data_IF_569120326939
#
_entry.id   IF_569120326939
#
_cell.length_a   1.000
_cell.length_b   1.000
_cell.length_c   1.000
_cell.angle_alpha   90.00
_cell.angle_beta   90.00
_cell.angle_gamma   90.00
#
_symmetry.space_group_name_H-M   'P 1'
#
loop_
_entity.id
_entity.type
_entity.pdbx_description
1 polymer ?
#
# COMPACT_ATOMS: atom_id res chain seq x y z
N UNK A 1 -12.43 0.80 -4.68
CA UNK A 1 -10.62 1.09 -4.50
C UNK A 1 -10.34 1.96 -5.75
N UNK A 2 -9.80 3.00 -5.74
CA UNK A 2 -9.10 3.95 -6.80
C UNK A 2 -7.85 3.94 -6.14
N UNK A 3 -7.37 4.75 -7.31
CA UNK A 3 -5.65 5.09 -7.22
C UNK A 3 -6.05 6.61 -6.38
N UNK A 4 -4.91 7.46 -6.28
CA UNK A 4 -4.66 8.97 -5.89
C UNK A 4 -5.11 9.51 -7.32
N UNK A 5 -4.60 9.29 -7.80
CA UNK A 5 -4.46 10.15 -9.81
C UNK A 5 -6.22 9.61 -10.52
N UNK A 6 -6.73 9.08 -9.86
CA UNK A 6 -8.69 8.47 -10.39
C UNK A 6 -9.29 9.50 -9.33
N UNK A 7 -8.82 9.19 -7.80
CA UNK A 7 -9.76 10.14 -7.19
C UNK A 7 -9.62 11.84 -7.78
N UNK A 8 -8.42 12.34 -7.46
CA UNK A 8 -8.26 13.63 -8.40
C UNK A 8 -9.01 13.68 -9.38
N UNK A 9 -9.02 12.87 -10.46
CA UNK A 9 -9.61 13.26 -11.90
C UNK A 9 -10.81 12.85 -11.85
N UNK A 10 -10.92 11.79 -11.24
CA UNK A 10 -12.91 11.43 -11.50
C UNK A 10 -13.28 11.17 -10.15
N UNK A 11 -12.48 10.54 -8.78
CA UNK A 11 -13.02 10.33 -7.49
C UNK A 11 -13.99 11.18 -6.87
N UNK A 12 -13.70 12.98 -6.81
CA UNK A 12 -14.52 13.77 -6.07
C UNK A 12 -15.88 13.79 -6.01
N UNK A 13 -16.24 14.12 -7.78
CA UNK A 13 -17.28 14.19 -7.97
C UNK A 13 -18.57 12.97 -7.09
N UNK A 14 -17.98 11.55 -7.60
CA UNK A 14 -18.69 10.98 -7.24
C UNK A 14 -18.23 10.63 -5.84
N UNK A 15 -17.61 10.70 -4.78
CA UNK A 15 -17.52 11.20 -3.24
C UNK A 15 -18.40 11.82 -2.94
N UNK A 16 -18.83 13.46 -3.49
CA UNK A 16 -19.64 14.45 -2.91
C UNK A 16 -20.93 14.04 -3.43
N UNK A 17 -21.80 13.36 -4.86
CA UNK A 17 -22.95 12.16 -4.62
C UNK A 17 -22.68 11.50 -3.59
N UNK A 18 -22.23 10.31 -3.60
CA UNK A 18 -22.53 9.36 -2.30
C UNK A 18 -22.85 9.60 -0.70
N UNK A 19 -22.24 10.94 -0.63
CA UNK A 19 -22.04 11.63 0.60
C UNK A 19 -23.50 12.80 0.74
N UNK A 20 -23.98 13.59 -0.59
CA UNK A 20 -25.03 13.94 -0.28
C UNK A 20 -26.66 13.03 -0.65
N UNK A 21 -26.22 12.14 -0.91
CA UNK A 21 -27.72 10.90 -1.16
C UNK A 21 -27.11 9.98 -0.17
N UNK A 22 -26.36 10.16 0.95
CA UNK A 22 -26.52 9.36 2.33
C UNK A 22 -26.01 7.82 1.54
N UNK A 23 -25.26 7.71 0.43
CA UNK A 23 -25.17 5.98 -0.17
C UNK A 23 -23.99 5.68 0.63
N UNK A 24 -24.18 4.52 1.41
CA UNK A 24 -22.99 3.74 2.55
C UNK A 24 -21.91 3.28 1.74
N UNK A 25 -21.53 3.67 0.38
CA UNK A 25 -20.12 3.26 0.05
C UNK A 25 -18.98 3.25 1.18
N UNK A 26 -18.14 1.99 0.83
CA UNK A 26 -16.61 2.03 1.78
C UNK A 26 -15.74 2.03 0.48
N UNK A 27 -14.89 3.70 0.68
CA UNK A 27 -13.73 3.80 -0.40
C UNK A 27 -12.35 3.71 0.00
N UNK A 28 -11.52 3.02 -0.44
CA UNK A 28 -10.52 3.05 -0.85
C UNK A 28 -9.68 3.61 -1.81
N UNK A 29 -8.34 4.55 -0.94
CA UNK A 29 -7.70 5.32 -1.68
C UNK A 29 -6.08 4.74 -1.80
N UNK A 30 -5.40 4.33 -2.93
CA UNK A 30 -4.49 3.50 -2.97
C UNK A 30 -3.57 4.59 -3.38
N UNK A 31 -3.21 5.62 -2.40
CA UNK A 31 -2.38 6.57 -2.40
C UNK A 31 -0.34 6.77 -2.28
N UNK A 32 -0.40 6.03 -3.27
CA UNK A 32 1.24 5.77 -4.13
C UNK A 32 1.98 7.59 -4.02
N UNK A 33 1.36 8.46 -4.21
CA UNK A 33 2.27 9.82 -4.67
C UNK A 33 2.60 9.39 -6.48
N UNK A 34 1.93 8.82 -6.94
CA UNK A 34 2.46 8.67 -8.63
C UNK A 34 1.15 7.77 -9.27
N UNK A 35 0.81 9.00 -10.41
CA UNK A 35 0.09 8.04 -11.87
C UNK A 35 0.68 7.02 -12.49
N UNK A 36 1.27 6.21 -11.67
CA UNK A 36 2.16 4.99 -11.78
C UNK A 36 1.71 4.59 -13.31
N UNK A 37 0.98 3.70 -13.33
CA UNK A 37 -0.01 3.20 -15.00
C UNK A 37 0.16 3.98 -15.94
N UNK A 38 0.67 5.21 -16.32
CA UNK A 38 0.27 6.29 -17.20
C UNK A 38 1.95 7.13 -17.27
N UNK A 39 2.93 6.53 -16.70
CA UNK A 39 4.22 7.32 -17.16
C UNK A 39 4.33 8.35 -15.61
N UNK A 40 4.03 8.01 -14.78
CA UNK A 40 4.26 8.60 -13.42
C UNK A 40 4.22 10.08 -13.63
N UNK A 41 2.55 10.61 -14.09
CA UNK A 41 2.49 11.95 -14.29
C UNK A 41 2.48 12.63 -13.15
N UNK A 42 2.67 14.09 -12.72
CA UNK A 42 2.11 14.58 -11.80
C UNK A 42 1.12 14.69 -11.47
N UNK A 43 0.27 14.67 -10.27
CA UNK A 43 -1.19 14.91 -9.32
C UNK A 43 -0.76 15.92 -8.52
N UNK A 44 -2.27 16.49 -8.16
CA UNK A 44 -2.22 17.65 -6.59
C UNK A 44 -1.20 17.24 -5.55
N UNK A 45 -1.04 16.21 -5.14
CA UNK A 45 -0.88 15.82 -3.93
C UNK A 45 0.75 15.65 -4.01
N UNK A 46 1.37 15.57 -4.85
CA UNK A 46 3.03 15.45 -5.15
C UNK A 46 3.53 16.97 -4.75
N UNK A 47 3.21 18.08 -4.69
CA UNK A 47 3.71 19.41 -4.06
C UNK A 47 4.51 19.89 -5.11
N UNK A 48 4.42 19.47 -6.12
CA UNK A 48 4.86 20.10 -7.14
C UNK A 48 4.09 20.14 -8.58
N UNK A 49 3.89 21.39 -9.37
CA UNK A 49 3.69 21.42 -10.41
C UNK A 49 3.90 20.54 -12.03
N UNK A 50 3.20 20.34 -13.33
CA UNK A 50 3.82 19.44 -14.19
C UNK A 50 5.60 20.42 -14.45
N UNK A 51 5.41 21.33 -14.61
CA UNK A 51 6.70 22.67 -14.54
C UNK A 51 7.91 21.79 -13.85
N UNK A 52 7.34 21.53 -12.87
CA UNK A 52 8.62 21.55 -11.32
C UNK A 52 8.32 22.23 -10.47
N UNK A 53 7.69 23.31 -10.29
CA UNK A 53 7.54 24.33 -9.47
C UNK A 53 7.09 23.49 -8.12
N UNK A 54 8.01 23.70 -6.94
CA UNK A 54 7.11 23.31 -5.93
C UNK A 54 6.12 24.06 -5.13
N UNK A 55 4.78 23.47 -4.83
CA UNK A 55 3.59 23.86 -4.46
C UNK A 55 3.17 23.10 -3.14
N UNK A 56 2.11 23.64 -2.26
CA UNK A 56 1.56 22.62 -0.91
C UNK A 56 0.43 21.71 -1.68
N UNK A 57 1.09 20.51 -0.97
CA UNK A 57 0.31 19.44 -1.87
C UNK A 57 -1.44 19.13 -1.10
N UNK A 58 -2.11 19.03 -2.43
CA UNK A 58 -3.56 18.67 -1.85
C UNK A 58 -3.51 17.63 -1.56
N UNK A 59 -3.93 17.30 -0.26
CA UNK A 59 -4.54 15.96 0.88
C UNK A 59 -5.58 15.54 0.44
N UNK A 60 -6.01 13.95 0.31
CA UNK A 60 -6.96 13.38 -0.21
C UNK A 60 -8.42 13.29 1.15
N UNK A 61 -7.27 13.17 2.14
CA UNK A 61 -8.22 13.42 3.37
C UNK A 61 -9.03 14.75 4.03
N UNK A 62 -8.58 15.97 3.30
CA UNK A 62 -8.83 17.01 3.48
C UNK A 62 -10.15 17.36 2.54
N UNK A 63 -9.85 16.45 1.18
CA UNK A 63 -11.18 16.92 0.25
C UNK A 63 -11.84 15.92 0.71
N UNK A 64 -12.09 15.04 1.41
CA UNK A 64 -12.90 14.41 2.17
C UNK A 64 -13.79 14.42 2.78
N UNK A 65 -13.19 15.55 3.91
CA UNK A 65 -13.45 15.90 5.01
C UNK A 65 -14.24 17.11 5.04
N UNK A 66 -13.87 17.74 3.39
CA UNK A 66 -14.60 19.20 3.07
C UNK A 66 -16.15 18.52 2.22
N UNK A 67 -15.85 17.64 1.61
CA UNK A 67 -17.03 16.47 1.15
C UNK A 67 -18.13 16.14 2.09
N UNK A 68 -17.67 15.86 3.38
CA UNK A 68 -19.02 15.33 4.22
C UNK A 68 -18.47 14.31 4.97
N UNK A 69 -17.54 13.62 4.50
CA UNK A 69 -17.12 12.13 5.08
C UNK A 69 -16.74 12.40 6.65
N UNK A 70 -17.59 11.28 7.45
CA UNK A 70 -16.87 11.74 8.53
C UNK A 70 -16.13 10.68 9.27
N UNK A 71 -15.81 9.13 8.41
CA UNK A 71 -15.06 8.60 8.68
C UNK A 71 -13.76 8.70 7.81
N UNK A 72 -12.74 8.54 8.16
CA UNK A 72 -11.47 8.82 7.57
C UNK A 72 -10.28 8.64 7.93
N UNK A 73 -9.82 7.12 7.64
CA UNK A 73 -8.72 6.88 8.36
C UNK A 73 -7.20 7.06 7.17
N UNK A 74 -6.43 6.78 7.83
CA UNK A 74 -4.75 7.28 6.74
C UNK A 74 -3.98 6.03 7.75
N UNK A 75 -3.71 5.09 6.56
CA UNK A 75 -2.71 3.76 7.32
C UNK A 75 -1.70 3.80 6.06
N UNK A 76 -0.58 2.96 6.36
CA UNK A 76 0.56 2.59 6.27
C UNK A 76 0.05 0.90 5.40
N UNK A 77 -0.04 1.00 4.32
CA UNK A 77 -0.32 -0.73 4.01
C UNK A 77 0.96 -1.79 4.22
N UNK A 78 1.63 -1.26 4.70
CA UNK A 78 3.27 -2.37 5.39
C UNK A 78 2.83 -2.83 6.78
N UNK A 79 2.39 -2.01 7.25
CA UNK A 79 1.68 -2.44 8.99
C UNK A 79 0.69 -2.96 8.78
N UNK A 80 0.53 -4.11 8.14
CA UNK A 80 -0.72 -4.93 8.42
C UNK A 80 -1.48 -4.98 9.44
N UNK A 81 -1.41 -5.17 10.61
CA UNK A 81 -1.63 -5.38 11.49
C UNK A 81 -3.00 -3.94 11.25
N UNK A 82 -2.16 -2.46 11.81
CA UNK A 82 -3.04 -1.06 11.87
C UNK A 82 -3.56 -1.19 10.59
N UNK A 83 -2.93 -1.65 9.18
CA UNK A 83 -4.07 -1.77 7.96
C UNK A 83 -5.67 -2.61 8.16
N UNK A 84 -5.09 -3.77 8.96
CA UNK A 84 -6.72 -4.88 9.51
C UNK A 84 -7.56 -4.23 9.55
N UNK A 85 -6.76 -3.49 10.90
CA UNK A 85 -7.61 -2.99 11.83
C UNK A 85 -8.79 -1.91 11.70
N UNK A 86 -7.92 -0.92 10.56
CA UNK A 86 -8.57 0.82 9.74
C UNK A 86 -9.57 -0.18 8.89
N UNK A 87 -9.47 -1.19 8.13
CA UNK A 87 -10.11 -1.46 6.90
C UNK A 87 -11.39 -2.11 7.89
N UNK A 88 -11.38 -2.77 9.59
CA UNK A 88 -12.61 -3.43 10.07
C UNK A 88 -12.97 -2.13 10.96
N UNK A 89 -12.88 -1.12 11.17
CA UNK A 89 -13.17 0.29 11.41
C UNK A 89 -14.48 0.85 10.64
N UNK A 90 -13.81 0.81 9.25
CA UNK A 90 -14.09 1.57 7.60
C UNK A 90 -15.49 0.75 7.41
N UNK A 91 -15.39 -0.43 7.73
CA UNK A 91 -16.49 -1.88 7.79
C UNK A 91 -17.39 -1.38 8.31
N UNK A 92 -17.56 -1.27 9.82
CA UNK A 92 -18.27 -1.07 11.13
C UNK A 92 -19.39 0.45 10.99
N UNK A 93 -18.33 1.32 10.09
CA UNK A 93 -18.56 2.78 9.98
C UNK A 93 -20.16 3.22 9.64
N UNK A 94 -20.97 3.79 10.07
CA UNK A 94 -22.06 4.29 9.64
C UNK A 94 -21.80 5.31 8.25
N UNK A 95 -22.67 5.29 6.85
CA UNK A 95 -22.84 6.11 5.65
C UNK A 95 -21.40 5.59 5.05
N UNK A 96 -21.16 6.82 4.59
CA UNK A 96 -19.61 7.00 3.67
C UNK A 96 -18.56 6.68 4.54
N UNK A 97 -17.58 5.81 4.36
CA UNK A 97 -16.18 5.48 5.36
C UNK A 97 -15.13 5.47 4.21
N UNK A 98 -14.13 6.13 4.70
CA UNK A 98 -12.74 6.12 3.19
C UNK A 98 -11.51 5.66 4.43
N UNK A 99 -10.55 4.59 3.73
CA UNK A 99 -9.50 4.49 4.13
C UNK A 99 -8.27 4.94 2.74
N UNK A 100 -7.57 5.39 3.49
CA UNK A 100 -6.50 6.44 2.67
C UNK A 100 -5.08 5.51 2.95
N UNK A 101 -4.90 4.39 2.04
CA UNK A 101 -4.03 3.30 2.20
C UNK A 101 -2.77 4.33 1.59
N UNK A 102 -1.41 4.89 2.56
CA UNK A 102 -0.58 5.91 1.88
C UNK A 102 0.31 5.31 2.21
N UNK A 103 1.27 5.28 0.66
CA UNK A 103 3.24 4.59 0.44
C UNK A 103 3.47 5.10 -0.39
N UNK A 104 4.20 5.42 -0.52
CA UNK A 104 5.51 5.78 -2.12
C UNK A 104 5.15 4.76 -2.99
N UNK A 105 4.73 5.17 -3.92
CA UNK A 105 4.90 3.80 -5.64
C UNK A 105 6.44 2.87 -5.16
N UNK A 106 6.45 1.74 -4.80
CA UNK A 106 7.61 0.74 -4.92
C UNK A 106 8.29 0.75 -6.42
N UNK A 107 8.08 1.18 -7.27
CA UNK A 107 8.84 1.59 -8.54
C UNK A 107 9.95 3.01 -8.25
N UNK A 108 9.06 4.27 -7.63
CA UNK A 108 9.84 5.67 -7.36
C UNK A 108 10.62 5.27 -6.33
N UNK A 109 9.97 4.74 -5.54
CA UNK A 109 11.16 4.31 -3.85
C UNK A 109 12.25 3.54 -4.54
N UNK A 110 12.64 2.70 -5.31
CA UNK A 110 13.61 1.70 -5.78
C UNK A 110 14.25 2.94 -6.45
N UNK A 111 13.71 3.48 -7.93
CA UNK A 111 14.38 4.54 -8.43
C UNK A 111 14.82 5.82 -7.91
N UNK A 112 14.81 5.94 -6.66
CA UNK A 112 15.29 7.11 -5.82
C UNK A 112 16.48 6.40 -5.00
N UNK A 113 16.75 5.35 -4.59
CA UNK A 113 17.18 4.89 -4.19
C UNK A 113 18.57 4.29 -5.43
N UNK A 114 18.63 4.43 -6.64
CA UNK A 114 20.09 3.65 -7.25
C UNK A 114 21.04 5.06 -6.68
N UNK A 115 22.37 3.89 -6.84
CA UNK A 115 22.86 3.01 -7.81
C UNK A 115 22.42 2.02 -5.84
N UNK A 116 21.97 2.10 -4.95
CA UNK A 116 21.73 1.19 -3.84
C UNK A 116 20.29 0.24 -4.57
N UNK A 117 20.05 -0.68 -2.88
CA UNK A 117 18.71 -1.32 -3.88
C UNK A 117 18.35 -1.40 -2.21
N UNK A 118 16.77 -1.64 -2.21
CA UNK A 118 16.14 -2.64 -1.18
C UNK A 118 16.91 -3.16 -0.20
N UNK A 119 16.68 -3.14 1.32
CA UNK A 119 16.95 -4.51 1.64
C UNK A 119 16.39 -5.63 1.76
N UNK A 120 17.37 -6.62 1.86
CA UNK A 120 16.49 -8.10 0.83
C UNK A 120 16.28 -8.72 2.11
N UNK A 121 15.42 -9.39 2.04
CA UNK A 121 14.31 -10.34 3.66
C UNK A 121 15.08 -11.47 3.00
N UNK A 122 15.38 -12.71 3.70
CA UNK A 122 15.83 -13.95 3.84
C UNK A 122 15.20 -14.59 4.15
N UNK A 123 14.42 -16.16 4.18
CA UNK A 123 14.14 -17.32 5.19
C UNK A 123 15.21 -17.98 5.40
N UNK A 124 15.22 -18.40 6.72
CA UNK A 124 15.91 -19.01 7.97
C UNK A 124 15.48 -20.87 7.66
N UNK A 125 15.97 -21.77 6.74
CA UNK A 125 15.83 -22.83 6.26
C UNK A 125 15.74 -23.79 7.43
N UNK A 126 16.26 -23.57 8.83
CA UNK A 126 16.06 -24.13 9.69
C UNK A 126 15.22 -23.90 11.12
N UNK A 127 14.87 -22.64 10.64
CA UNK A 127 13.53 -22.05 11.53
C UNK A 127 12.08 -22.34 10.92
N UNK A 128 12.00 -22.31 9.00
CA UNK A 128 10.87 -22.26 8.77
C UNK A 128 10.11 -23.86 8.17
N UNK A 129 9.04 -23.94 8.88
CA UNK A 129 8.55 -25.37 9.05
C UNK A 129 7.13 -25.56 7.64
N UNK A 130 7.41 -24.59 6.57
CA UNK A 130 7.05 -25.29 5.47
C UNK A 130 5.01 -24.84 5.34
N UNK A 131 4.88 -24.11 6.03
CA UNK A 131 3.63 -24.14 6.32
C UNK A 131 2.47 -23.07 5.02
N UNK A 132 3.47 -22.82 4.41
CA UNK A 132 2.92 -21.95 3.08
C UNK A 132 2.40 -20.51 3.52
N UNK A 133 1.89 -20.36 4.88
CA UNK A 133 1.34 -19.21 4.65
C UNK A 133 1.91 -17.48 4.03
N UNK A 134 3.15 -17.32 4.16
CA UNK A 134 3.61 -16.29 3.26
C UNK A 134 3.35 -16.42 1.66
N UNK A 135 3.29 -17.61 1.02
CA UNK A 135 2.99 -17.71 -0.21
C UNK A 135 1.46 -17.86 -0.55
N UNK A 136 0.60 -18.72 0.10
CA UNK A 136 -0.88 -18.83 0.15
C UNK A 136 -1.19 -17.54 0.63
N UNK A 137 -1.03 -17.14 2.06
CA UNK A 137 -2.07 -16.18 2.40
C UNK A 137 -1.60 -14.83 1.94
N UNK A 138 -0.26 -14.14 1.92
CA UNK A 138 0.41 -13.08 1.52
C UNK A 138 0.38 -12.96 0.12
N UNK A 139 1.37 -13.62 -0.66
CA UNK A 139 1.37 -14.13 -1.99
C UNK A 139 2.71 -12.81 -2.81
N UNK A 140 3.40 -12.83 -2.16
CA UNK A 140 4.61 -11.95 -2.57
C UNK A 140 5.14 -12.20 -3.97
N UNK A 141 5.00 -11.46 -5.26
CA UNK A 141 5.79 -12.44 -6.47
C UNK A 141 7.50 -12.94 -5.84
N UNK A 142 8.15 -12.05 -4.90
CA UNK A 142 9.69 -12.51 -4.83
C UNK A 142 9.37 -13.87 -4.01
N UNK A 143 8.48 -14.55 -3.58
CA UNK A 143 8.54 -15.68 -2.34
C UNK A 143 7.97 -16.78 -3.79
N UNK A 144 9.49 -17.89 -3.05
CA UNK A 144 9.60 -18.61 -3.96
C UNK A 144 9.12 -19.77 -3.24
N UNK A 145 9.06 -21.40 -3.66
CA UNK A 145 8.74 -22.53 -2.69
C UNK A 145 9.44 -23.97 -3.67
N UNK A 146 10.51 -23.89 -3.07
CA UNK A 146 11.41 -25.01 -3.17
C UNK A 146 10.39 -26.75 -2.74
N UNK A 147 10.30 -27.33 -3.99
CA UNK A 147 9.42 -28.79 -3.69
C UNK A 147 10.36 -29.51 -3.10
N UNK A 148 11.84 -29.57 -3.12
CA UNK A 148 12.52 -30.83 -2.90
C UNK A 148 12.56 -30.56 -1.26
N UNK A 149 12.91 -29.43 -1.37
CA UNK A 149 13.19 -29.16 0.44
C UNK A 149 11.90 -28.88 1.52
N UNK A 150 11.02 -28.65 0.24
CA UNK A 150 9.70 -28.21 1.06
C UNK A 150 9.80 -26.39 1.77
N UNK A 151 10.57 -25.77 1.58
CA UNK A 151 10.77 -24.48 2.34
C UNK A 151 9.87 -23.45 1.33
N UNK A 152 10.09 -22.04 2.01
CA UNK A 152 9.67 -21.07 0.94
C UNK A 152 11.32 -20.56 1.13
N UNK A 153 11.62 -19.61 -0.29
CA UNK A 153 13.10 -19.03 -0.18
C UNK A 153 12.34 -17.21 -0.60
N UNK A 154 12.95 -16.35 -0.92
CA UNK A 154 13.15 -15.22 -1.50
C UNK A 154 14.30 -15.21 -2.59
N UNK A 155 13.47 -14.61 -4.25
CA UNK A 155 14.08 -14.04 -4.99
C UNK A 155 14.67 -12.43 -4.55
N UNK A 156 15.49 -11.97 -3.94
CA UNK A 156 16.53 -11.06 -4.42
C UNK A 156 16.58 -10.00 -4.97
N UNK A 157 15.98 -10.49 -6.56
CA UNK A 157 16.11 -9.63 -7.27
C UNK A 157 14.92 -9.20 -7.65
N UNK A 158 13.98 -9.53 -6.99
CA UNK A 158 12.16 -9.07 -7.10
C UNK A 158 11.64 -8.60 -5.82
N UNK A 159 12.43 -8.53 -4.65
CA UNK A 159 12.03 -8.21 -2.94
C UNK A 159 12.32 -7.30 -3.57
N UNK A 160 11.15 -5.89 -2.83
CA UNK A 160 11.46 -4.75 -2.61
C UNK A 160 11.64 -4.10 -1.34
N UNK A 161 11.83 -5.35 -0.33
CA UNK A 161 12.28 -4.82 1.39
C UNK A 161 10.78 -4.10 1.79
N UNK A 162 9.93 -4.52 1.94
CA UNK A 162 8.67 -4.22 2.35
C UNK A 162 8.24 -4.69 3.53
N UNK A 163 9.27 -5.61 4.08
CA UNK A 163 8.59 -6.31 5.34
C UNK A 163 7.75 -6.74 5.74
N UNK A 164 6.86 -7.37 4.66
CA UNK A 164 5.05 -7.62 5.20
C UNK A 164 5.11 -9.11 5.12
N UNK A 165 6.17 -10.07 4.44
CA UNK A 165 6.11 -11.30 4.55
C UNK A 165 7.12 -11.55 5.94
N UNK A 166 7.53 -11.21 6.63
CA UNK A 166 8.40 -11.57 7.75
C UNK A 166 7.18 -10.86 8.61
N UNK A 167 6.26 -9.85 8.82
CA UNK A 167 4.98 -9.75 9.79
C UNK A 167 3.64 -11.24 9.38
N UNK A 168 3.95 -11.73 8.52
CA UNK A 168 2.65 -13.03 8.00
C UNK A 168 3.47 -14.12 8.77
N UNK A 169 5.34 -14.49 9.01
CA UNK A 169 5.40 -15.73 9.49
C UNK A 169 4.93 -16.56 10.48
N UNK A 170 4.35 -17.03 11.21
CA UNK A 170 4.00 -17.90 12.31
C UNK A 170 5.00 -18.12 13.58
N UNK A 171 6.44 -18.51 12.37
CA UNK A 171 7.25 -18.85 13.41
C UNK A 171 8.57 -18.21 13.09
N UNK A 172 8.31 -16.51 12.65
CA UNK A 172 9.40 -15.68 12.35
C UNK A 172 10.56 -16.16 11.73
N UNK A 173 10.58 -17.19 10.34
CA UNK A 173 11.61 -17.36 9.96
C UNK A 173 12.08 -16.61 8.72
N UNK A 174 11.15 -15.57 8.60
CA UNK A 174 11.50 -14.24 7.40
C UNK A 174 12.04 -13.39 7.73
N UNK A 175 13.10 -12.45 7.89
CA UNK A 175 14.14 -11.80 8.23
C UNK A 175 15.00 -10.83 7.49
N UNK A 176 14.94 -9.56 7.29
CA UNK A 176 16.40 -9.05 6.77
C UNK A 176 17.21 -9.33 6.51
N UNK A 177 17.85 -9.50 5.58
CA UNK A 177 19.71 -10.09 5.31
C UNK A 177 20.16 -9.30 5.97
N UNK A 178 21.13 -9.37 7.17
CA UNK A 178 22.56 -8.74 7.42
C UNK A 178 23.05 -8.94 5.94
N UNK A 179 23.64 -7.55 5.42
CA UNK A 179 24.42 -6.98 4.85
C UNK A 179 25.66 -7.57 5.07
#
# INVERSE_FOLDING_TARGET
WIGDGTFFHAGIPALQNAVHNGAPIKIVVADNGAVAMTGFQTNPQMGRTATGDKVDPIMIEDIARASGVKHIEVVDPYDLDAAEEAFKRMLRAEGVAMVISRRVCAMVAVREMRPNRPPVYVVDQDACIGCKQCLSGYGCPALMWNEDERKASIDNTLCMGCDSCAQVCPVGAIHRSDA
#
